data_IF_326547034155
#
_entry.id   IF_326547034155
#
_cell.length_a   1.000
_cell.length_b   1.000
_cell.length_c   1.000
_cell.angle_alpha   90.00
_cell.angle_beta   90.00
_cell.angle_gamma   90.00
#
_symmetry.space_group_name_H-M   'P 1'
#
loop_
_entity.id
_entity.type
_entity.pdbx_description
1 polymer ?
#
# COMPACT_ATOMS: atom_id res chain seq x y z
N UNK A 1 2.04 -10.27 -11.57
CA UNK A 1 0.53 -11.30 -11.64
C UNK A 1 0.08 -10.80 -10.41
N UNK A 2 -0.96 -10.21 -10.25
CA UNK A 2 -2.25 -9.90 -9.40
C UNK A 2 -2.88 -10.88 -8.76
N UNK A 3 -2.08 -10.95 -7.53
CA UNK A 3 -2.74 -12.26 -6.60
C UNK A 3 -3.84 -11.40 -6.29
N UNK A 4 -5.11 -12.27 -6.78
CA UNK A 4 -6.37 -12.16 -6.08
C UNK A 4 -6.49 -12.72 -4.51
N UNK A 5 -7.08 -11.87 -3.81
CA UNK A 5 -8.01 -12.37 -2.78
C UNK A 5 -9.35 -12.62 -3.47
N UNK A 6 -9.63 -13.75 -3.11
CA UNK A 6 -10.86 -14.21 -3.85
C UNK A 6 -11.87 -13.95 -2.88
N UNK A 7 -11.80 -12.94 -2.09
CA UNK A 7 -12.75 -12.54 -0.61
C UNK A 7 -13.52 -11.20 -1.17
N UNK A 8 -13.54 -10.67 -2.58
CA UNK A 8 -14.30 -9.17 -2.70
C UNK A 8 -15.01 -9.49 -3.53
N UNK A 9 -15.67 -10.44 -4.50
CA UNK A 9 -16.49 -11.04 -5.54
C UNK A 9 -18.21 -11.17 -5.29
N UNK A 10 -18.18 -10.54 -3.62
CA UNK A 10 -19.24 -10.54 -2.90
C UNK A 10 -19.28 -9.50 -2.48
N UNK A 11 -21.30 -9.39 -2.21
CA UNK A 11 -21.53 -7.03 -1.74
C UNK A 11 -21.29 -7.05 -0.17
N UNK A 12 -20.34 -8.46 0.63
CA UNK A 12 -19.87 -8.20 1.75
C UNK A 12 -18.58 -8.92 1.96
N UNK A 13 -17.68 -8.07 2.70
CA UNK A 13 -16.40 -8.17 2.90
C UNK A 13 -16.48 -9.60 3.90
N UNK A 14 -15.48 -10.77 3.59
CA UNK A 14 -15.37 -11.96 4.55
C UNK A 14 -14.55 -11.90 5.67
N UNK A 15 -14.19 -10.86 6.12
CA UNK A 15 -13.32 -10.54 7.26
C UNK A 15 -13.17 -9.17 7.04
N UNK A 16 -13.63 -8.50 8.44
CA UNK A 16 -13.40 -6.71 8.76
C UNK A 16 -12.06 -6.39 7.79
N UNK A 17 -12.55 -5.52 7.12
CA UNK A 17 -11.69 -4.85 5.79
C UNK A 17 -11.16 -3.26 6.94
N UNK A 18 -9.95 -3.00 7.23
CA UNK A 18 -9.12 -1.49 7.90
C UNK A 18 -8.79 -1.20 7.09
N UNK A 19 -9.13 0.39 6.76
CA UNK A 19 -8.52 1.18 5.69
C UNK A 19 -7.39 2.23 7.15
N UNK A 20 -6.48 2.37 6.76
CA UNK A 20 -5.33 3.06 7.11
C UNK A 20 -4.89 4.02 6.25
N UNK A 21 -4.53 5.83 6.68
CA UNK A 21 -3.70 6.42 5.92
C UNK A 21 -3.48 7.69 7.23
N UNK A 22 -2.58 8.30 6.50
CA UNK A 22 -2.06 10.33 6.79
C UNK A 22 -2.03 10.71 5.83
N UNK A 23 -2.72 11.79 6.64
CA UNK A 23 -3.60 12.99 5.65
C UNK A 23 -2.74 14.47 6.63
N UNK A 24 -2.35 15.47 5.61
CA UNK A 24 -2.26 16.35 6.67
C UNK A 24 -3.05 17.83 5.88
N UNK A 25 -3.13 19.30 7.32
CA UNK A 25 -4.15 19.87 6.89
C UNK A 25 -3.85 21.37 7.22
N UNK A 26 -3.98 22.35 6.17
CA UNK A 26 -3.71 23.76 6.50
C UNK A 26 -4.51 24.46 7.40
N UNK A 27 -3.85 25.39 8.42
CA UNK A 27 -4.92 26.52 8.40
C UNK A 27 -5.63 27.76 7.22
N UNK A 28 -5.05 27.83 6.51
CA UNK A 28 -4.85 28.44 5.13
C UNK A 28 -6.18 27.76 3.99
N UNK A 29 -6.59 26.79 4.31
CA UNK A 29 -7.78 26.12 3.48
C UNK A 29 -8.70 26.05 3.20
N UNK A 30 -9.14 26.68 1.98
CA UNK A 30 -10.23 27.13 1.92
C UNK A 30 -10.81 26.58 0.91
N UNK A 31 -12.42 26.85 0.36
CA UNK A 31 -12.99 26.25 -0.69
C UNK A 31 -12.16 26.62 -1.99
N UNK A 32 -12.17 25.94 -3.33
CA UNK A 32 -11.58 26.56 -4.48
C UNK A 32 -12.52 27.13 -5.07
N UNK A 33 -13.64 26.84 -4.74
CA UNK A 33 -14.58 27.81 -5.52
C UNK A 33 -15.41 28.56 -4.80
N UNK A 34 -15.78 29.60 -5.00
CA UNK A 34 -16.33 31.06 -3.96
C UNK A 34 -17.09 31.83 -5.11
N UNK A 35 -18.30 31.94 -4.45
CA UNK A 35 -18.88 32.85 -5.34
C UNK A 35 -18.82 34.51 -5.81
N UNK A 36 -16.93 34.63 -5.77
CA UNK A 36 -16.50 35.84 -6.33
C UNK A 36 -16.17 35.79 -7.71
N UNK A 37 -16.56 36.81 -8.48
CA UNK A 37 -15.92 37.17 -9.99
C UNK A 37 -14.64 36.70 -10.19
N UNK A 38 -14.56 36.17 -11.30
CA UNK A 38 -13.24 35.64 -11.61
C UNK A 38 -11.88 36.19 -11.13
N UNK A 39 -12.13 38.07 -11.81
CA UNK A 39 -11.08 38.94 -10.96
C UNK A 39 -11.26 39.44 -9.90
N UNK A 40 -11.82 38.82 -8.96
CA UNK A 40 -12.04 40.01 -7.57
C UNK A 40 -11.13 39.11 -6.37
N UNK A 41 -10.11 40.19 -5.71
CA UNK A 41 -9.45 40.20 -5.00
C UNK A 41 -9.79 38.78 -3.39
N UNK A 42 -9.64 37.86 -3.33
CA UNK A 42 -9.67 36.92 -2.58
C UNK A 42 -8.99 37.46 -1.32
N UNK A 43 -9.63 38.20 0.17
CA UNK A 43 -9.45 38.12 1.41
C UNK A 43 -8.47 37.25 2.13
N UNK A 44 -8.83 36.35 1.90
CA UNK A 44 -8.78 34.81 2.62
C UNK A 44 -7.29 34.20 3.10
N UNK A 45 -6.32 34.05 3.45
CA UNK A 45 -4.86 33.99 3.34
C UNK A 45 -5.25 31.87 2.19
N UNK A 46 -4.53 32.25 1.48
CA UNK A 46 -5.00 30.74 0.71
C UNK A 46 -2.97 30.04 0.34
N UNK A 47 -2.79 28.41 0.73
CA UNK A 47 -1.46 27.75 0.60
C UNK A 47 -0.55 28.12 2.07
N UNK A 48 0.41 28.88 2.04
CA UNK A 48 1.26 28.78 3.03
C UNK A 48 0.35 28.92 4.57
N UNK A 49 0.90 27.91 5.18
CA UNK A 49 -0.01 28.10 6.74
C UNK A 49 0.64 26.90 7.43
N UNK A 50 0.61 27.04 8.98
CA UNK A 50 0.68 25.95 10.05
C UNK A 50 -0.12 25.03 9.40
N UNK A 51 -0.01 23.51 9.88
CA UNK A 51 -1.18 22.60 9.32
C UNK A 51 -0.74 21.43 10.79
N UNK A 52 -1.97 20.59 10.43
CA UNK A 52 -2.03 19.17 11.43
C UNK A 52 -1.55 18.18 10.46
N UNK A 53 -1.07 17.15 11.26
CA UNK A 53 -1.01 15.75 10.47
C UNK A 53 -2.45 15.08 11.55
N UNK A 54 -2.47 14.21 10.97
CA UNK A 54 -3.48 13.01 11.25
C UNK A 54 -3.27 11.67 10.56
N UNK A 55 -3.07 10.91 11.38
CA UNK A 55 -3.34 9.29 11.42
C UNK A 55 -4.81 8.88 11.86
N UNK A 56 -5.52 7.93 11.02
CA UNK A 56 -6.77 6.87 11.24
C UNK A 56 -6.99 5.91 10.66
N UNK A 57 -7.67 5.06 11.29
CA UNK A 57 -8.15 4.12 10.43
C UNK A 57 -9.71 3.58 10.77
N UNK A 58 -10.28 3.59 9.75
CA UNK A 58 -11.74 2.71 9.41
C UNK A 58 -12.00 1.10 9.32
N UNK A 59 -13.06 1.11 9.99
CA UNK A 59 -13.38 -0.88 9.79
C UNK A 59 -14.76 -0.40 8.59
N UNK A 60 -14.48 -1.64 8.37
CA UNK A 60 -15.56 -1.75 7.20
C UNK A 60 -16.17 -3.59 7.29
N UNK A 61 -17.16 -4.12 7.93
CA UNK A 61 -17.54 -5.22 8.47
C UNK A 61 -19.18 -5.41 8.25
N UNK A 62 -19.43 -6.95 8.17
CA UNK A 62 -20.71 -7.21 8.49
C UNK A 62 -21.36 -7.46 9.93
N UNK A 63 -22.23 -6.95 10.40
CA UNK A 63 -23.24 -6.54 11.83
C UNK A 63 -24.25 -7.57 11.34
N UNK A 64 -24.55 -7.91 12.39
CA UNK A 64 -26.21 -9.03 11.76
C UNK A 64 -26.91 -8.93 10.00
N UNK A 65 -25.99 -9.29 9.64
CA UNK A 65 -26.11 -9.54 8.09
C UNK A 65 -26.18 -7.85 7.03
N UNK A 66 -25.55 -6.82 7.49
CA UNK A 66 -25.47 -5.73 6.85
C UNK A 66 -24.32 -4.83 7.37
N UNK A 67 -23.86 -4.19 5.69
CA UNK A 67 -22.75 -2.65 6.23
C UNK A 67 -22.53 -2.50 7.22
N UNK A 68 -21.52 -2.38 8.06
CA UNK A 68 -21.50 -1.48 9.11
C UNK A 68 -20.12 -0.85 8.78
N UNK A 69 -19.93 0.33 9.43
CA UNK A 69 -18.52 1.07 8.85
C UNK A 69 -18.61 1.93 10.12
N UNK A 70 -16.88 2.17 11.02
CA UNK A 70 -17.01 2.83 12.03
C UNK A 70 -15.62 3.45 12.28
N UNK A 71 -15.10 4.53 13.07
CA UNK A 71 -13.45 4.94 13.05
C UNK A 71 -13.19 3.32 14.25
N UNK A 72 -11.87 2.79 13.79
CA UNK A 72 -11.26 1.64 15.16
C UNK A 72 -11.15 2.45 16.31
N UNK A 73 -11.47 1.80 17.45
CA UNK A 73 -11.43 3.13 18.96
C UNK A 73 -9.65 2.98 18.83
N UNK A 74 -9.55 4.15 19.24
CA UNK A 74 -8.07 5.02 19.60
C UNK A 74 -7.04 5.08 18.80
N UNK A 75 -7.18 4.95 17.13
CA UNK A 75 -6.69 4.68 16.32
C UNK A 75 -6.57 6.35 15.70
N UNK A 76 -7.44 7.09 16.12
CA UNK A 76 -7.36 8.25 15.42
C UNK A 76 -6.41 9.66 16.44
N UNK A 77 -5.32 10.06 15.71
CA UNK A 77 -4.68 11.26 16.07
C UNK A 77 -4.18 12.23 15.34
N UNK A 78 -4.34 12.88 15.93
CA UNK A 78 -4.07 14.37 14.96
C UNK A 78 -3.10 15.67 15.61
N UNK A 79 -2.05 16.31 15.39
CA UNK A 79 -1.61 17.23 16.18
C UNK A 79 -0.86 18.32 15.20
N UNK A 80 -0.34 19.46 15.58
CA UNK A 80 0.36 20.28 14.57
C UNK A 80 1.50 19.66 14.54
N UNK A 81 1.75 19.94 13.30
CA UNK A 81 3.18 19.40 13.11
C UNK A 81 4.61 19.74 13.30
N UNK A 82 4.45 21.00 14.10
CA UNK A 82 5.49 21.77 14.62
C UNK A 82 5.85 21.15 15.61
N UNK A 83 5.21 19.83 16.38
CA UNK A 83 5.17 19.40 17.47
C UNK A 83 6.20 18.42 17.05
N UNK A 84 7.37 17.75 17.54
CA UNK A 84 8.66 17.19 17.85
C UNK A 84 8.33 15.79 18.50
N UNK A 85 8.38 14.40 18.12
CA UNK A 85 8.55 13.67 18.59
C UNK A 85 8.86 13.17 20.12
N UNK A 86 8.64 12.34 20.99
CA UNK A 86 8.77 11.97 22.16
C UNK A 86 8.84 10.86 22.38
N UNK A 87 9.33 9.93 23.12
CA UNK A 87 9.35 8.45 23.34
C UNK A 87 8.23 8.29 23.86
N UNK A 88 6.85 8.77 24.23
CA UNK A 88 5.82 8.51 24.21
C UNK A 88 4.33 8.43 22.92
N UNK A 89 4.82 9.49 23.13
CA UNK A 89 4.05 10.18 21.00
C UNK A 89 4.31 9.82 19.83
N UNK A 90 3.51 10.28 18.63
CA UNK A 90 3.43 10.03 17.39
C UNK A 90 3.90 11.20 16.90
N UNK A 91 4.24 12.43 17.53
CA UNK A 91 4.06 13.48 17.05
C UNK A 91 5.44 14.15 16.39
N UNK A 92 5.52 13.87 14.74
CA UNK A 92 6.57 14.43 14.14
C UNK A 92 6.40 14.60 12.56
N UNK A 93 7.75 14.13 11.61
CA UNK A 93 7.72 14.19 10.38
C UNK A 93 7.16 12.44 10.42
N UNK A 94 6.06 12.05 10.30
CA UNK A 94 5.74 10.35 10.15
C UNK A 94 6.78 9.76 9.33
N UNK A 95 7.34 8.49 9.72
CA UNK A 95 8.47 8.03 9.54
C UNK A 95 8.49 6.64 9.87
N UNK A 96 9.09 5.65 9.38
CA UNK A 96 8.52 3.76 9.24
C UNK A 96 8.80 3.37 10.97
N UNK A 97 9.80 4.21 11.88
CA UNK A 97 9.83 3.93 13.07
C UNK A 97 8.37 4.37 13.86
N UNK A 98 7.35 5.28 13.42
CA UNK A 98 6.29 5.81 14.31
C UNK A 98 5.15 5.18 13.77
N UNK A 99 5.03 4.87 12.29
CA UNK A 99 4.36 4.28 12.00
C UNK A 99 4.03 2.55 12.85
N UNK A 100 5.00 2.30 12.42
CA UNK A 100 5.13 0.55 13.13
C UNK A 100 4.83 0.52 14.58
N UNK A 101 5.40 1.60 15.23
CA UNK A 101 4.71 1.70 16.92
C UNK A 101 3.19 2.43 16.64
N UNK A 102 2.73 3.26 15.91
CA UNK A 102 1.16 3.49 15.73
C UNK A 102 0.70 1.69 15.41
N UNK A 103 0.97 1.28 14.28
CA UNK A 103 0.25 0.23 13.83
C UNK A 103 0.23 -0.67 14.55
N UNK A 104 0.87 -1.22 15.43
CA UNK A 104 1.22 -2.34 16.33
C UNK A 104 0.01 -2.25 17.74
N UNK A 105 -0.01 -1.00 18.10
CA UNK A 105 -1.03 -0.18 18.78
C UNK A 105 -2.38 -0.69 18.39
N UNK A 106 -2.67 -0.48 16.75
CA UNK A 106 -3.48 -0.84 15.87
C UNK A 106 -4.24 -1.87 15.82
N UNK A 107 -3.11 -3.33 15.76
CA UNK A 107 -3.32 -4.63 15.86
C UNK A 107 -3.75 -4.80 16.90
N UNK A 108 -3.36 -4.68 17.95
CA UNK A 108 -3.73 -5.01 19.26
C UNK A 108 -5.55 -4.44 19.49
N UNK A 109 -5.49 -3.67 19.33
CA UNK A 109 -7.37 -2.64 19.48
C UNK A 109 -7.98 -3.65 18.31
N UNK A 110 -7.23 -4.00 17.16
CA UNK A 110 -8.13 -5.05 16.26
C UNK A 110 -8.22 -5.88 16.29
N UNK A 111 -7.38 -6.95 16.89
CA UNK A 111 -7.62 -8.27 17.18
C UNK A 111 -8.70 -8.29 18.47
N UNK A 112 -8.64 -7.42 19.48
CA UNK A 112 -9.53 -7.55 20.82
C UNK A 112 -10.88 -7.52 19.95
N UNK A 113 -11.20 -6.69 19.05
CA UNK A 113 -12.27 -5.83 18.34
C UNK A 113 -12.90 -6.66 17.67
N UNK A 114 -12.23 -7.06 16.47
CA UNK A 114 -12.53 -7.60 15.42
C UNK A 114 -12.09 -8.63 14.62
N UNK A 115 -11.07 -9.45 15.70
CA UNK A 115 -10.52 -10.94 15.70
C UNK A 115 -10.17 -10.68 14.31
N UNK A 116 -9.36 -11.45 13.38
CA UNK A 116 -8.89 -11.45 12.14
C UNK A 116 -9.34 -10.51 11.63
N UNK A 117 -8.76 -9.57 11.30
CA UNK A 117 -8.49 -8.16 10.36
C UNK A 117 -8.05 -8.59 8.57
N UNK A 118 -8.50 -7.44 7.77
CA UNK A 118 -7.80 -7.51 6.55
C UNK A 118 -7.03 -5.95 6.56
N UNK A 119 -5.97 -6.08 6.22
CA UNK A 119 -5.59 -4.15 6.59
C UNK A 119 -4.99 -3.82 5.27
N UNK A 120 -5.94 -2.74 4.90
CA UNK A 120 -5.23 -1.76 3.46
C UNK A 120 -4.57 -0.67 3.75
N UNK A 121 -2.85 -0.79 3.32
CA UNK A 121 -1.69 0.11 3.55
C UNK A 121 -1.67 0.26 1.91
N UNK A 122 -1.37 1.66 2.22
CA UNK A 122 -0.77 2.54 0.63
C UNK A 122 0.65 1.75 0.23
N UNK A 123 1.09 2.49 -1.30
CA UNK A 123 2.49 1.89 -1.36
C UNK A 123 3.17 2.87 -0.71
N UNK A 124 3.49 3.78 0.37
CA UNK A 124 4.36 4.58 0.53
C UNK A 124 5.84 3.49 1.33
N UNK A 125 6.82 4.25 0.91
CA UNK A 125 8.13 3.98 1.43
C UNK A 125 8.28 3.57 3.19
N UNK A 126 7.71 4.25 3.83
CA UNK A 126 7.87 4.67 4.65
C UNK A 126 6.97 3.57 5.62
N UNK A 127 5.78 2.48 5.09
CA UNK A 127 5.17 1.28 5.32
C UNK A 127 5.74 0.16 4.83
N UNK A 128 6.43 0.18 3.78
CA UNK A 128 7.32 -0.74 3.24
C UNK A 128 8.92 -0.64 3.96
N UNK A 129 9.19 -0.82 5.35
CA UNK A 129 10.14 -0.75 6.18
C UNK A 129 10.60 -2.50 6.08
N UNK A 130 11.56 -2.86 5.32
CA UNK A 130 12.11 -4.35 5.11
C UNK A 130 12.97 -4.90 6.06
N UNK A 131 12.66 -6.18 7.24
CA UNK A 131 13.26 -6.40 7.94
C UNK A 131 14.35 -7.48 7.39
N UNK A 132 14.47 -7.67 6.29
CA UNK A 132 15.47 -8.53 5.35
C UNK A 132 15.88 -7.47 4.04
N UNK A 133 15.88 -6.59 4.47
CA UNK A 133 16.62 -5.24 3.59
C UNK A 133 17.66 -5.58 3.15
N UNK A 134 18.07 -5.55 1.51
CA UNK A 134 19.16 -5.25 0.91
C UNK A 134 20.41 -4.18 1.51
N UNK A 135 21.11 -4.28 1.30
CA UNK A 135 22.25 -2.73 1.47
C UNK A 135 21.84 -1.43 0.76
N UNK A 136 21.46 -0.60 1.70
CA UNK A 136 21.01 0.76 0.77
C UNK A 136 22.30 1.23 -0.52
N UNK A 137 21.91 2.06 -1.44
CA UNK A 137 23.45 2.05 -2.77
C UNK A 137 24.32 2.72 -2.22
N UNK A 138 23.85 3.42 -1.77
CA UNK A 138 25.36 3.81 -1.02
C UNK A 138 26.15 3.22 0.36
N UNK A 139 25.56 1.91 0.69
CA UNK A 139 26.48 1.26 1.23
C UNK A 139 28.10 0.87 0.70
N UNK A 140 29.00 0.62 1.95
CA UNK A 140 30.63 0.19 1.55
C UNK A 140 30.52 -1.07 0.56
N UNK A 141 31.43 -1.00 0.16
CA UNK A 141 32.10 -2.67 -0.54
C UNK A 141 31.95 -3.69 0.49
N UNK A 142 32.60 -3.33 1.51
CA UNK A 142 32.76 -4.22 2.42
C UNK A 142 31.32 -4.96 3.29
N UNK A 143 30.47 -3.69 3.04
CA UNK A 143 29.11 -4.05 3.82
C UNK A 143 27.96 -5.14 3.28
N UNK A 144 28.42 -5.02 2.03
CA UNK A 144 27.76 -5.43 0.92
C UNK A 144 28.28 -6.74 0.52
N UNK A 145 29.44 -7.29 0.96
CA UNK A 145 30.07 -8.60 0.55
C UNK A 145 29.32 -9.41 1.60
N UNK A 146 29.62 -9.10 3.10
CA UNK A 146 29.22 -9.08 4.41
C UNK A 146 27.49 -9.54 4.56
N UNK A 147 27.01 -8.93 3.58
CA UNK A 147 25.94 -8.59 3.58
C UNK A 147 25.04 -10.41 3.00
N UNK A 148 26.13 -10.61 2.11
CA UNK A 148 26.37 -11.57 0.96
C UNK A 148 26.37 -12.89 1.38
N UNK A 149 27.09 -12.78 2.29
CA UNK A 149 28.16 -13.69 3.43
C UNK A 149 27.23 -14.19 3.97
N UNK A 150 26.26 -13.61 5.01
CA UNK A 150 24.96 -13.74 6.00
C UNK A 150 24.04 -14.28 4.95
N UNK A 151 23.68 -14.25 3.45
CA UNK A 151 22.63 -14.98 2.71
C UNK A 151 23.56 -15.94 2.19
N UNK A 152 24.08 -16.57 2.86
CA UNK A 152 25.09 -17.73 1.70
C UNK A 152 25.68 -17.85 0.71
N UNK A 153 26.09 -16.65 0.53
CA UNK A 153 26.79 -16.27 -0.65
C UNK A 153 28.08 -15.85 -1.05
N UNK A 154 29.08 -16.26 -1.12
CA UNK A 154 30.42 -15.62 -1.58
C UNK A 154 30.67 -14.60 -2.54
N UNK A 155 31.63 -14.07 -2.64
CA UNK A 155 31.78 -12.71 -3.90
C UNK A 155 32.73 -12.54 -3.81
N UNK A 156 33.84 -12.65 -5.04
CA UNK A 156 35.30 -12.63 -5.35
C UNK A 156 35.87 -11.28 -4.21
N UNK A 157 36.51 -11.05 -4.18
CA UNK A 157 37.26 -9.81 -3.43
C UNK A 157 37.85 -8.95 -4.35
N UNK A 158 37.39 -8.96 -6.18
CA UNK A 158 37.82 -7.95 -7.03
C UNK A 158 36.78 -7.25 -7.52
N UNK A 159 35.79 -8.10 -7.53
CA UNK A 159 34.35 -7.87 -7.72
C UNK A 159 33.86 -5.94 -7.29
N UNK A 160 33.58 -5.10 -8.26
CA UNK A 160 33.36 -3.87 -8.37
C UNK A 160 31.98 -3.70 -6.99
N UNK A 161 31.79 -2.68 -6.95
CA UNK A 161 29.93 -1.93 -6.42
C UNK A 161 28.88 -2.77 -7.33
N UNK A 162 29.22 -1.74 -8.89
CA UNK A 162 28.32 -2.81 -9.43
C UNK A 162 28.01 -3.81 -9.89
N UNK A 163 29.01 -5.03 -9.90
CA UNK A 163 28.99 -6.62 -9.85
C UNK A 163 28.82 -7.05 -8.62
N UNK A 164 28.60 -6.38 -7.93
CA UNK A 164 27.91 -7.05 -6.34
C UNK A 164 26.37 -6.83 -6.11
N UNK A 165 26.39 -5.59 -6.58
CA UNK A 165 24.62 -5.28 -6.93
C UNK A 165 23.95 -5.63 -7.96
N UNK A 166 24.66 -6.78 -8.80
CA UNK A 166 23.93 -7.51 -10.05
C UNK A 166 23.96 -8.77 -9.52
N UNK A 167 24.93 -9.78 -8.70
CA UNK A 167 24.72 -10.86 -7.56
C UNK A 167 23.53 -10.47 -6.62
N UNK A 168 23.71 -9.26 -5.63
CA UNK A 168 22.13 -8.98 -4.96
C UNK A 168 21.00 -8.86 -5.79
N UNK A 169 21.07 -8.41 -6.95
CA UNK A 169 19.69 -8.35 -7.66
C UNK A 169 18.94 -10.10 -8.51
N UNK A 170 20.09 -10.93 -8.38
CA UNK A 170 19.81 -12.62 -8.03
C UNK A 170 19.14 -12.95 -7.14
N UNK A 171 20.33 -12.72 -6.31
CA UNK A 171 19.99 -13.44 -4.47
C UNK A 171 18.95 -12.58 -3.91
N UNK A 172 19.06 -11.56 -3.87
CA UNK A 172 18.01 -11.25 -2.96
C UNK A 172 16.68 -11.51 -2.41
N UNK A 173 16.06 -12.04 -1.07
CA UNK A 173 14.86 -12.84 -0.51
C UNK A 173 13.65 -12.07 -1.19
N UNK A 174 12.89 -12.45 -1.39
CA UNK A 174 11.47 -11.45 -1.20
C UNK A 174 11.29 -11.04 -0.17
N UNK A 175 11.03 -9.60 -0.48
CA UNK A 175 10.91 -8.67 0.55
C UNK A 175 9.90 -9.36 1.98
N UNK A 176 10.32 -8.53 2.75
CA UNK A 176 9.66 -8.73 4.08
C UNK A 176 9.54 -7.68 5.21
N UNK A 177 7.33 -7.07 4.90
CA UNK A 177 7.79 -6.00 5.26
C UNK A 177 7.29 -6.41 7.06
N UNK A 178 8.05 -5.31 8.00
CA UNK A 178 7.54 -4.67 9.33
C UNK A 178 6.31 -5.20 9.50
N UNK A 179 5.65 -4.68 8.84
CA UNK A 179 4.05 -4.20 9.38
C UNK A 179 3.42 -5.27 8.93
N UNK A 180 3.69 -6.44 7.93
CA UNK A 180 3.06 -7.30 7.27
C UNK A 180 3.81 -8.86 8.77
N UNK A 181 4.41 -8.58 9.24
CA UNK A 181 5.40 -9.56 10.40
C UNK A 181 4.38 -9.11 12.01
N UNK A 182 4.16 -7.49 11.90
CA UNK A 182 3.60 -7.18 12.71
C UNK A 182 1.95 -7.70 12.67
N UNK A 183 1.76 -7.19 11.52
CA UNK A 183 0.29 -7.51 11.49
C UNK A 183 -0.12 -9.23 12.05
N UNK A 184 0.88 -9.76 11.13
CA UNK A 184 1.10 -11.23 11.60
C UNK A 184 0.89 -12.35 12.71
N UNK A 185 1.45 -11.18 13.68
CA UNK A 185 1.56 -11.40 15.28
C UNK A 185 0.05 -11.48 15.63
N UNK A 186 -0.43 -10.40 15.83
CA UNK A 186 -2.26 -10.65 15.32
C UNK A 186 -3.16 -11.30 14.91
N UNK A 187 -2.86 -11.90 14.11
CA UNK A 187 -3.82 -12.60 13.31
C UNK A 187 -4.54 -11.57 11.89
N UNK A 188 -3.84 -11.07 11.90
CA UNK A 188 -4.06 -9.89 10.71
C UNK A 188 -3.58 -10.21 9.75
N UNK A 189 -4.08 -9.98 8.33
CA UNK A 189 -3.84 -10.19 6.74
C UNK A 189 -2.98 -8.25 6.65
N UNK A 190 -2.13 -8.06 5.96
CA UNK A 190 -1.74 -7.13 5.27
C UNK A 190 -1.89 -7.00 3.77
N UNK A 191 -2.43 -6.04 2.86
CA UNK A 191 -2.73 -6.04 1.31
C UNK A 191 -2.22 -4.67 1.09
N UNK A 192 -1.20 -4.35 -0.32
CA UNK A 192 -0.74 -3.43 -0.01
C UNK A 192 -1.36 -3.21 -1.26
N UNK A 193 -2.07 -1.31 -1.25
CA UNK A 193 -2.74 -0.79 -2.55
C UNK A 193 -1.83 -0.75 -4.06
N UNK A 194 -1.84 -0.86 -5.08
CA UNK A 194 -1.09 -0.41 -6.37
C UNK A 194 -0.87 0.62 -6.18
N UNK A 195 0.33 0.87 -6.70
CA UNK A 195 1.16 2.17 -6.73
C UNK A 195 0.02 3.23 -7.39
N UNK A 196 -0.04 4.51 -7.06
CA UNK A 196 -0.77 5.37 -7.70
C UNK A 196 -2.63 5.26 -8.50
N UNK A 197 -2.97 4.39 -7.18
CA UNK A 197 -4.04 3.61 -7.35
C UNK A 197 -5.43 4.57 -6.00
N UNK A 198 -5.41 5.95 -5.28
CA UNK A 198 -5.89 6.24 -4.53
C UNK A 198 -6.92 6.08 -4.20
N UNK A 199 -7.89 6.18 -5.38
CA UNK A 199 -9.00 6.04 -5.57
C UNK A 199 -9.73 4.39 -4.90
N UNK A 200 -8.79 3.08 -4.60
CA UNK A 200 -9.29 2.35 -4.01
C UNK A 200 -8.68 2.57 -2.66
N UNK A 201 -8.53 3.40 -2.28
CA UNK A 201 -8.24 3.53 -0.83
C UNK A 201 -9.10 4.36 -0.23
N UNK A 202 -10.70 3.87 0.45
CA UNK A 202 -11.90 4.21 1.05
C UNK A 202 -11.29 5.96 2.07
N UNK A 203 -10.39 5.28 2.56
CA UNK A 203 -10.55 6.33 3.57
C UNK A 203 -9.70 7.96 3.13
N UNK A 204 -8.89 7.71 2.05
CA UNK A 204 -9.02 9.07 1.31
C UNK A 204 -9.99 10.12 1.18
N UNK A 205 -10.82 9.02 0.61
CA UNK A 205 -12.53 10.01 0.78
C UNK A 205 -12.72 10.28 1.52
N UNK A 206 -12.76 9.83 2.96
CA UNK A 206 -13.15 9.87 3.81
C UNK A 206 -12.57 11.40 4.41
N UNK A 207 -11.05 11.65 4.39
CA UNK A 207 -10.05 12.48 4.59
C UNK A 207 -10.78 13.81 3.47
N UNK A 208 -10.98 13.54 2.34
CA UNK A 208 -11.57 14.10 1.53
C UNK A 208 -13.32 14.80 1.99
N UNK A 209 -13.78 14.25 2.63
CA UNK A 209 -15.14 14.98 3.39
C UNK A 209 -14.70 15.42 4.57
N UNK A 210 -13.86 15.11 5.41
CA UNK A 210 -13.55 16.01 6.44
C UNK A 210 -12.97 17.06 6.26
N UNK A 211 -12.04 17.33 5.17
CA UNK A 211 -11.24 18.76 4.55
C UNK A 211 -12.79 19.50 3.89
N UNK A 212 -13.57 18.96 2.74
CA UNK A 212 -14.96 19.78 3.14
C UNK A 212 -15.30 20.50 3.99
N UNK A 213 -15.86 19.88 4.95
CA UNK A 213 -16.00 20.58 5.96
C UNK A 213 -15.84 21.69 6.46
N UNK A 214 -14.23 21.32 6.40
CA UNK A 214 -12.95 22.70 7.43
C UNK A 214 -13.30 23.47 6.35
N UNK A 215 -13.57 23.32 4.62
CA UNK A 215 -13.00 24.18 3.86
C UNK A 215 -14.50 25.17 4.10
N UNK A 216 -15.78 24.37 3.99
CA UNK A 216 -16.91 25.79 4.01
C UNK A 216 -17.20 26.66 5.21
N UNK A 217 -16.18 25.77 6.40
CA UNK A 217 -16.42 26.55 7.51
C UNK A 217 -14.59 26.65 7.82
N UNK A 218 -13.89 28.02 7.14
CA UNK A 218 -12.50 27.47 7.54
C UNK A 218 -12.07 27.91 8.85
N UNK A 219 -11.12 27.55 9.37
CA UNK A 219 -10.30 28.16 10.64
C UNK A 219 -9.52 29.16 10.32
N UNK A 220 -9.84 30.11 11.56
CA UNK A 220 -8.75 31.53 11.73
C UNK A 220 -7.74 31.26 12.58
N UNK A 221 -7.61 30.11 13.03
CA UNK A 221 -6.34 29.78 14.11
C UNK A 221 -5.94 28.14 13.88
N UNK A 222 -5.20 28.05 14.62
CA UNK A 222 -4.16 26.44 14.86
C UNK A 222 -5.15 25.99 15.76
N UNK A 223 -5.07 26.75 17.07
CA UNK A 223 -6.08 25.86 17.81
C UNK A 223 -7.52 25.94 17.45
N UNK A 224 -8.84 26.80 16.71
CA UNK A 224 -9.71 26.69 16.05
C UNK A 224 -9.53 25.20 14.88
N UNK A 225 -8.36 25.73 14.15
CA UNK A 225 -8.37 24.11 13.14
C UNK A 225 -8.42 22.61 13.88
N UNK A 226 -7.64 23.05 15.30
CA UNK A 226 -7.81 21.59 15.70
C UNK A 226 -8.94 21.13 16.72
N UNK A 227 -9.82 22.52 16.77
CA UNK A 227 -11.32 22.18 17.11
C UNK A 227 -12.26 21.76 16.14
N UNK A 228 -11.83 22.48 14.74
CA UNK A 228 -12.83 21.79 13.64
C UNK A 228 -12.34 20.78 13.37
N UNK A 229 -11.20 20.14 13.86
CA UNK A 229 -10.53 18.28 12.85
C UNK A 229 -11.42 18.07 13.89
N UNK A 230 -11.32 17.57 15.36
CA UNK A 230 -12.31 17.28 15.90
C UNK A 230 -13.53 16.89 15.84
N UNK A 231 -14.27 17.88 15.72
CA UNK A 231 -15.59 18.25 15.28
C UNK A 231 -15.84 17.39 14.21
N UNK A 232 -15.01 17.46 13.14
CA UNK A 232 -15.42 17.51 11.42
C UNK A 232 -14.80 15.83 12.07
N UNK A 233 -14.32 14.53 12.43
CA UNK A 233 -13.94 13.67 12.76
C UNK A 233 -15.42 12.78 13.32
N UNK A 234 -15.80 13.57 14.35
CA UNK A 234 -16.76 13.30 15.25
C UNK A 234 -17.91 13.39 14.11
N UNK A 235 -18.24 14.14 13.17
CA UNK A 235 -19.30 13.65 11.96
C UNK A 235 -18.89 13.54 10.62
N UNK A 236 -18.02 12.63 10.45
CA UNK A 236 -17.72 11.73 9.85
C UNK A 236 -18.98 10.47 10.52
N UNK A 237 -20.19 9.84 9.06
CA UNK A 237 -21.32 8.64 9.45
C UNK A 237 -20.97 7.73 9.05
N UNK A 238 -21.01 6.56 9.32
CA UNK A 238 -21.17 5.05 9.26
C UNK A 238 -20.98 5.14 7.15
N UNK A 239 -22.56 6.02 7.04
CA UNK A 239 -22.70 6.28 5.59
C UNK A 239 -21.89 6.17 4.30
N UNK A 240 -21.04 7.33 5.06
CA UNK A 240 -19.91 8.16 4.54
C UNK A 240 -19.09 7.18 3.99
N UNK A 241 -18.33 5.77 5.15
CA UNK A 241 -17.77 5.29 5.01
C UNK A 241 -18.20 3.95 4.05
N UNK A 242 -19.69 3.25 4.13
CA UNK A 242 -20.24 2.89 3.63
C UNK A 242 -20.19 3.15 2.00
N UNK A 243 -20.71 4.29 1.52
CA UNK A 243 -20.43 4.79 0.43
C UNK A 243 -19.37 4.81 -0.70
N UNK A 244 -18.54 5.17 0.46
CA UNK A 244 -16.49 5.55 0.02
C UNK A 244 -16.26 3.68 -0.29
N UNK A 245 -16.80 2.58 0.09
CA UNK A 245 -16.84 1.41 -0.11
C UNK A 245 -16.85 0.96 -1.09
N UNK A 246 -18.54 1.01 -1.09
CA UNK A 246 -19.08 0.72 -2.47
C UNK A 246 -18.35 1.19 -3.78
N UNK A 247 -18.22 2.60 -3.55
CA UNK A 247 -17.44 3.33 -4.70
C UNK A 247 -16.25 2.43 -5.04
N UNK A 248 -15.35 2.18 -4.06
CA UNK A 248 -13.93 1.67 -4.47
C UNK A 248 -14.54 -0.21 -4.80
N UNK A 249 -15.28 -0.85 -4.52
CA UNK A 249 -15.64 -2.33 -4.99
C UNK A 249 -16.11 -2.14 -6.31
N UNK A 250 -17.02 -0.65 -7.02
CA UNK A 250 -17.31 -0.80 -8.35
C UNK A 250 -16.19 -0.19 -9.35
N UNK A 251 -15.16 0.29 -8.59
CA UNK A 251 -14.06 0.82 -9.68
C UNK A 251 -13.08 -0.54 -9.55
N UNK A 252 -12.89 -1.62 -8.52
CA UNK A 252 -12.24 -2.69 -8.71
C UNK A 252 -12.94 -3.52 -9.51
N UNK A 253 -14.10 -3.68 -9.64
CA UNK A 253 -14.91 -4.31 -10.38
C UNK A 253 -14.62 -3.99 -11.97
N UNK A 254 -14.53 -2.82 -12.03
CA UNK A 254 -14.16 -2.32 -13.47
C UNK A 254 -12.76 -3.05 -13.56
N UNK A 255 -11.67 -2.25 -12.84
CA UNK A 255 -10.61 -2.69 -13.21
C UNK A 255 -10.65 -4.19 -13.64
N UNK A 256 -10.88 -5.38 -12.75
CA UNK A 256 -10.87 -6.34 -13.18
C UNK A 256 -11.47 -6.84 -14.17
N UNK A 257 -12.78 -6.32 -14.93
CA UNK A 257 -13.65 -6.54 -15.95
C UNK A 257 -12.70 -6.13 -17.37
N UNK A 258 -12.20 -5.23 -17.30
CA UNK A 258 -11.06 -4.29 -18.16
C UNK A 258 -9.54 -5.37 -17.99
N UNK A 259 -9.30 -6.10 -17.07
CA UNK A 259 -8.25 -6.55 -17.04
C UNK A 259 -8.27 -8.03 -18.10
N UNK A 260 -9.66 -8.23 -17.90
CA UNK A 260 -10.31 -9.66 -18.29
C UNK A 260 -10.44 -9.58 -19.65
N UNK A 261 -10.69 -8.23 -20.35
CA UNK A 261 -11.30 -7.86 -21.24
C UNK A 261 -9.66 -7.79 -22.43
N UNK A 262 -8.75 -7.29 -21.67
CA UNK A 262 -6.84 -6.94 -22.22
C UNK A 262 -6.52 -8.58 -22.13
N UNK A 263 -7.23 -9.41 -21.41
CA UNK A 263 -6.10 -11.06 -21.30
C UNK A 263 -6.22 -11.11 -23.26
N UNK A 264 -5.04 -11.98 -23.37
CA UNK A 264 -5.07 -12.26 -25.02
C UNK A 264 -6.19 -13.88 -24.60
N UNK A 265 -6.49 -13.93 -25.61
CA UNK A 265 -7.82 -15.22 -25.41
C UNK A 265 -6.65 -16.21 -25.70
N UNK A 266 -7.08 -17.16 -24.43
CA UNK A 266 -6.01 -18.41 -23.72
C UNK A 266 -5.81 -19.42 -25.00
N UNK A 267 -4.38 -19.05 -25.72
CA UNK A 267 -4.09 -20.57 -26.60
C UNK A 267 -3.98 -21.33 -25.71
N UNK A 268 -5.30 -22.59 -25.89
CA UNK A 268 -4.95 -24.00 -24.98
C UNK A 268 -3.63 -24.67 -24.99
N UNK A 269 -3.43 -24.58 -23.85
CA UNK A 269 -2.36 -25.68 -23.98
C UNK A 269 -2.10 -26.59 -24.55
N UNK A 270 -1.52 -27.14 -25.16
CA UNK A 270 -1.59 -28.27 -26.19
C UNK A 270 -1.76 -29.61 -25.14
N UNK A 271 -2.71 -29.94 -25.51
CA UNK A 271 -3.14 -31.88 -24.78
C UNK A 271 -2.06 -32.23 -25.14
N UNK A 272 -1.75 -33.46 -24.04
CA UNK A 272 -0.55 -34.48 -23.81
C UNK A 272 -0.93 -35.08 -25.55
N UNK A 273 -1.85 -35.15 -25.97
CA UNK A 273 -1.90 -36.02 -27.73
C UNK A 273 -1.11 -34.97 -28.51
N UNK A 274 -1.20 -33.69 -28.47
CA UNK A 274 -0.68 -32.86 -29.43
C UNK A 274 0.46 -32.92 -29.15
N UNK A 275 1.29 -32.46 -27.60
CA UNK A 275 2.49 -32.62 -27.55
C UNK A 275 3.11 -34.20 -27.76
N UNK A 276 2.64 -35.15 -27.58
CA UNK A 276 3.04 -36.18 -28.17
C UNK A 276 3.32 -36.78 -29.73
N UNK A 277 2.24 -35.94 -30.67
CA UNK A 277 2.41 -35.88 -31.86
C UNK A 277 3.59 -35.01 -32.74
N UNK A 278 4.04 -33.86 -31.71
CA UNK A 278 4.87 -33.32 -32.46
C UNK A 278 6.11 -33.96 -32.09
N UNK A 279 6.40 -34.58 -30.57
CA UNK A 279 7.79 -35.01 -30.23
C UNK A 279 7.52 -36.35 -31.44
N UNK A 280 6.93 -37.15 -31.83
CA UNK A 280 7.02 -38.18 -32.97
C UNK A 280 7.47 -37.80 -34.43
N UNK A 281 7.06 -36.94 -34.64
CA UNK A 281 6.89 -35.65 -36.17
C UNK A 281 8.72 -35.41 -36.02
N UNK A 282 8.90 -34.85 -34.89
CA UNK A 282 10.63 -34.58 -34.52
C UNK A 282 11.47 -36.10 -34.23
N UNK A 283 10.71 -37.07 -34.07
CA UNK A 283 11.65 -38.04 -33.67
C UNK A 283 11.81 -39.05 -35.76
N UNK A 284 11.12 -38.26 -36.16
CA UNK A 284 10.62 -39.07 -37.78
C UNK A 284 11.43 -37.80 -38.50
N UNK A 285 11.57 -36.75 -38.56
CA UNK A 285 12.49 -35.76 -39.22
C UNK A 285 14.03 -35.98 -38.46
N UNK A 286 14.42 -36.58 -37.06
CA UNK A 286 15.86 -36.77 -37.07
C UNK A 286 15.97 -38.03 -37.40
N UNK A 287 15.29 -39.35 -38.32
CA UNK A 287 15.87 -40.52 -39.04
C UNK A 287 16.36 -40.74 -40.26
N UNK A 288 17.09 -39.43 -40.65
CA UNK A 288 17.12 -39.26 -42.27
C UNK A 288 18.78 -38.53 -42.22
N UNK A 289 19.31 -38.08 -41.51
CA UNK A 289 20.69 -37.09 -41.18
C UNK A 289 21.71 -38.16 -40.51
N UNK A 290 22.40 -39.02 -41.56
CA UNK A 290 24.04 -39.25 -41.30
C UNK A 290 24.89 -38.25 -41.71
N UNK A 291 25.47 -37.23 -40.61
CA UNK A 291 26.21 -36.89 -41.04
C UNK A 291 27.43 -36.91 -40.06
N UNK A 292 28.96 -37.15 -40.40
CA UNK A 292 30.20 -37.72 -40.02
C UNK A 292 30.26 -35.79 -39.05
N UNK A 293 31.19 -36.62 -37.46
CA UNK A 293 31.34 -35.80 -36.24
C UNK A 293 32.94 -35.00 -37.10
N UNK A 294 33.34 -34.18 -37.28
CA UNK A 294 34.85 -33.61 -37.50
C UNK A 294 34.87 -32.84 -36.40
N UNK A 295 35.49 -33.02 -35.33
CA UNK A 295 35.93 -31.81 -34.23
C UNK A 295 37.06 -31.56 -34.98
N UNK A 296 36.90 -30.21 -34.56
CA UNK A 296 37.84 -29.08 -34.56
C UNK A 296 37.83 -28.32 -33.67
N UNK A 297 39.20 -28.50 -32.57
CA UNK A 297 39.37 -27.41 -31.44
C UNK A 297 40.33 -26.44 -31.87
N UNK A 298 40.70 -25.35 -31.61
CA UNK A 298 41.21 -23.95 -32.05
C UNK A 298 41.24 -22.97 -30.85
N UNK A 299 42.16 -22.37 -29.99
CA UNK A 299 42.26 -21.63 -29.27
C UNK A 299 41.63 -20.28 -29.02
#
# INVERSE_FOLDING_TARGET
MFARPTSRLGRFPKLPEIYLDESYYKVNHVAGSTWLLKNSPRYIPSGKGQRYCIVGAGAVLVKKGKLHAEWVPDSLKFWPSHYKADDSDYHGNFNGYLFIKWFERLCAVLELRYESCRIHVDGASYHKVQTNAAPPSNALRADIIEWLRRQGYTAPAHYTRKQLRAVIAQVRPTPINEAVVMARKYHHEVLYTPPYHPELQIIDMIWGALKNRIALDPADSLGDLGDKFGEGLAAITKQEWIGAYKKVQSQETAYIEEAQAAAPASIPSPTRGELMALALERMNAAGDDSIDVEYNVAF
#
